data_IF_190596534666
#
_entry.id   IF_190596534666
#
_cell.length_a   1.000
_cell.length_b   1.000
_cell.length_c   1.000
_cell.angle_alpha   90.00
_cell.angle_beta   90.00
_cell.angle_gamma   90.00
#
_symmetry.space_group_name_H-M   'P 1'
#
loop_
_entity.id
_entity.type
_entity.pdbx_description
1 polymer ?
#
# COMPACT_ATOMS: atom_id res chain seq x y z
N UNK A 1 13.55 3.41 18.68
CA UNK A 1 15.00 3.48 18.86
C UNK A 1 15.43 2.60 19.92
N UNK A 2 15.13 1.97 21.22
CA UNK A 2 15.29 1.33 22.10
C UNK A 2 15.16 -0.24 21.15
N UNK A 3 14.22 -0.79 20.74
CA UNK A 3 13.86 -1.78 19.91
C UNK A 3 14.66 -2.44 19.20
N UNK A 4 15.49 -1.34 18.31
CA UNK A 4 16.48 -1.19 17.08
C UNK A 4 17.71 -1.50 18.02
N UNK A 5 17.79 -1.12 18.50
CA UNK A 5 19.05 -1.20 19.80
C UNK A 5 19.62 -3.05 20.31
N UNK A 6 18.39 -3.13 20.94
CA UNK A 6 18.03 -4.21 21.64
C UNK A 6 18.03 -5.52 20.27
N UNK A 7 17.72 -5.20 19.43
CA UNK A 7 17.83 -6.40 17.89
C UNK A 7 19.45 -6.65 17.50
N UNK A 8 20.37 -5.64 18.38
CA UNK A 8 21.55 -6.46 18.15
C UNK A 8 21.91 -6.49 16.30
N UNK A 9 21.28 -5.95 15.77
CA UNK A 9 21.52 -5.65 13.83
C UNK A 9 21.98 -4.50 13.35
N UNK A 10 22.51 -3.49 14.34
CA UNK A 10 23.04 -1.68 13.78
C UNK A 10 24.07 -1.64 14.88
N UNK A 11 25.23 -1.05 13.93
CA UNK A 11 26.07 -0.35 14.46
C UNK A 11 25.70 1.48 15.37
N UNK A 12 26.13 1.82 16.49
CA UNK A 12 25.73 3.16 16.85
C UNK A 12 25.94 3.62 15.74
N UNK A 13 26.78 4.06 14.95
CA UNK A 13 26.64 4.74 13.60
C UNK A 13 25.50 5.51 12.99
N UNK A 14 24.81 3.44 12.95
CA UNK A 14 23.64 3.41 12.12
C UNK A 14 22.33 3.77 12.76
N UNK A 15 22.70 3.82 14.37
CA UNK A 15 21.30 4.27 15.59
C UNK A 15 21.63 5.55 15.29
N UNK A 16 22.79 6.04 15.62
CA UNK A 16 22.67 7.63 15.87
C UNK A 16 21.99 8.10 14.37
N UNK A 17 22.25 7.70 12.75
CA UNK A 17 21.48 7.93 11.83
C UNK A 17 19.94 7.76 11.75
N UNK A 18 19.67 6.77 12.46
CA UNK A 18 18.10 6.81 12.19
C UNK A 18 17.84 7.31 13.30
N UNK A 19 18.20 7.81 14.66
CA UNK A 19 17.95 8.39 15.76
C UNK A 19 17.18 9.80 14.86
N UNK A 20 18.24 10.65 14.05
CA UNK A 20 18.07 11.52 13.44
C UNK A 20 17.43 12.24 12.56
N UNK A 21 17.11 10.93 11.98
CA UNK A 21 16.34 11.01 11.03
C UNK A 21 14.75 11.12 11.51
N UNK A 22 14.12 9.78 12.65
CA UNK A 22 13.11 10.14 12.98
C UNK A 22 12.85 11.39 13.55
N UNK A 23 13.96 12.11 14.51
CA UNK A 23 13.60 12.91 15.22
C UNK A 23 13.02 14.50 14.61
N UNK A 24 13.41 14.34 12.83
CA UNK A 24 13.24 15.16 11.67
C UNK A 24 12.54 15.13 10.78
N UNK A 25 11.69 13.55 11.04
CA UNK A 25 10.96 13.25 9.70
C UNK A 25 9.46 13.78 9.58
N UNK A 26 8.91 14.19 11.04
CA UNK A 26 7.80 14.88 10.76
C UNK A 26 6.52 13.93 11.01
N UNK A 27 6.88 12.62 11.09
CA UNK A 27 6.09 11.47 11.65
C UNK A 27 5.19 11.66 13.16
N UNK A 28 4.24 11.88 13.16
CA UNK A 28 3.73 11.78 14.56
C UNK A 28 3.55 10.80 15.22
N UNK A 29 3.31 10.41 16.46
CA UNK A 29 3.33 9.34 17.39
C UNK A 29 2.43 8.42 17.02
N UNK A 30 1.18 8.83 16.53
CA UNK A 30 -0.13 7.64 15.95
C UNK A 30 0.13 7.17 14.50
N UNK A 31 1.43 6.78 14.24
CA UNK A 31 2.08 5.89 13.04
C UNK A 31 3.38 5.13 13.99
N UNK A 32 2.74 3.50 12.60
CA UNK A 32 3.21 2.64 13.37
C UNK A 32 3.92 1.68 11.99
N UNK A 33 5.09 0.81 12.42
CA UNK A 33 5.38 -0.28 12.02
C UNK A 33 4.73 -1.38 11.94
N UNK A 34 5.01 -2.58 11.40
CA UNK A 34 3.79 -3.38 11.06
C UNK A 34 4.11 -4.17 12.69
N UNK A 35 3.51 -5.17 12.90
CA UNK A 35 3.98 -5.77 14.23
C UNK A 35 4.62 -7.21 14.25
N UNK A 36 5.27 -7.76 13.38
CA UNK A 36 5.87 -8.15 12.64
C UNK A 36 7.40 -8.17 13.31
N UNK A 37 7.30 -6.52 13.33
CA UNK A 37 8.69 -5.57 13.63
C UNK A 37 8.60 -5.34 15.16
N UNK A 38 7.80 -5.62 15.95
CA UNK A 38 7.41 -5.35 17.10
C UNK A 38 7.62 -6.26 18.35
N UNK A 39 8.20 -7.10 17.90
CA UNK A 39 9.09 -8.86 18.12
C UNK A 39 10.52 -8.62 18.29
N UNK A 40 11.22 -8.82 19.67
CA UNK A 40 12.10 -8.92 19.50
C UNK A 40 13.13 -10.65 19.84
N UNK A 41 13.78 -11.18 18.56
CA UNK A 41 14.31 -10.28 17.55
C UNK A 41 12.96 -10.24 16.64
N UNK A 42 13.13 -9.63 15.54
CA UNK A 42 11.93 -9.11 14.58
C UNK A 42 11.72 -10.55 13.92
N UNK A 43 10.09 -10.78 13.61
CA UNK A 43 9.42 -12.12 13.08
C UNK A 43 8.83 -11.96 11.58
N UNK A 44 9.37 -10.93 10.38
CA UNK A 44 9.38 -11.23 9.66
C UNK A 44 8.52 -12.61 8.63
N UNK A 45 7.56 -12.69 7.99
CA UNK A 45 6.76 -13.52 7.61
C UNK A 45 5.88 -13.83 6.38
N UNK A 46 5.93 -14.63 5.89
CA UNK A 46 4.43 -14.60 4.21
C UNK A 46 3.30 -14.13 4.92
N UNK A 47 3.03 -14.72 6.58
CA UNK A 47 2.02 -15.22 7.29
C UNK A 47 1.66 -13.27 8.03
N UNK A 48 3.02 -13.19 8.58
CA UNK A 48 2.32 -11.77 8.96
C UNK A 48 2.67 -10.53 7.86
N UNK A 49 3.25 -11.13 7.09
CA UNK A 49 2.69 -10.04 5.67
C UNK A 49 1.29 -10.32 5.12
N UNK A 50 0.70 -10.91 5.66
CA UNK A 50 -0.55 -10.97 4.76
C UNK A 50 -1.43 -10.91 6.01
N UNK A 51 -1.10 -10.85 7.12
CA UNK A 51 -2.12 -10.28 8.43
C UNK A 51 -2.04 -8.43 8.27
N UNK A 52 -0.43 -8.14 8.33
CA UNK A 52 -1.01 -6.64 7.67
C UNK A 52 -1.58 -5.86 6.69
N UNK A 53 -1.85 -6.80 5.51
CA UNK A 53 -2.37 -6.71 4.13
C UNK A 53 -3.51 -6.63 4.76
N UNK A 54 -4.42 -7.78 5.63
CA UNK A 54 -5.64 -8.19 5.64
C UNK A 54 -6.10 -6.85 6.72
N UNK A 55 -5.54 -6.63 7.70
CA UNK A 55 -6.15 -5.70 8.72
C UNK A 55 -5.95 -4.80 8.21
N UNK A 56 -5.28 -4.11 7.21
CA UNK A 56 -5.36 -2.67 6.36
C UNK A 56 -6.13 -2.74 5.63
N UNK A 57 -6.50 -3.42 4.44
CA UNK A 57 -7.52 -3.38 3.38
C UNK A 57 -8.91 -3.36 4.23
N UNK A 58 -8.89 -4.45 4.77
CA UNK A 58 -10.22 -4.95 5.72
C UNK A 58 -10.72 -3.63 6.54
N UNK A 59 -9.79 -3.39 7.30
CA UNK A 59 -10.11 -1.65 8.06
C UNK A 59 -10.76 -0.92 6.95
N UNK A 60 -10.02 -0.39 6.38
CA UNK A 60 -10.30 0.70 5.57
C UNK A 60 -11.35 0.24 4.35
N UNK A 61 -11.83 -1.22 3.77
CA UNK A 61 -13.14 -1.44 3.08
C UNK A 61 -14.29 -1.83 4.01
N UNK A 62 -14.44 -1.56 5.82
CA UNK A 62 -15.40 -1.75 6.61
C UNK A 62 -15.63 -0.56 6.51
N UNK A 63 -14.71 0.77 7.07
CA UNK A 63 -14.86 2.04 6.88
C UNK A 63 -15.62 2.55 5.86
N UNK A 64 -15.00 2.34 4.65
CA UNK A 64 -16.00 2.43 3.26
C UNK A 64 -17.38 2.25 3.94
N UNK A 65 -17.62 0.76 3.82
CA UNK A 65 -18.95 -0.12 3.80
C UNK A 65 -20.03 0.78 5.01
N UNK A 66 -19.32 1.09 5.91
CA UNK A 66 -20.41 1.89 7.16
C UNK A 66 -20.71 2.77 7.03
N UNK A 67 -19.84 3.91 6.41
CA UNK A 67 -20.07 5.55 6.00
C UNK A 67 -20.89 5.16 4.37
N UNK A 68 -20.90 4.31 3.70
CA UNK A 68 -21.32 4.76 2.55
C UNK A 68 -22.69 3.88 2.04
N UNK A 69 -22.64 3.16 2.61
CA UNK A 69 -24.01 2.02 3.25
C UNK A 69 -24.26 1.02 1.50
N UNK A 70 -23.08 1.39 0.63
CA UNK A 70 -23.26 0.21 -0.52
C UNK A 70 -22.88 -1.14 0.14
N UNK A 71 -23.44 -1.62 -0.51
CA UNK A 71 -23.18 -3.02 -0.70
C UNK A 71 -22.53 -3.77 -1.31
N UNK A 72 -21.52 -4.81 -0.76
CA UNK A 72 -20.04 -5.42 -1.25
C UNK A 72 -20.64 -5.82 -2.73
N UNK A 73 -22.02 -6.50 -3.03
CA UNK A 73 -22.59 -6.87 -4.40
C UNK A 73 -22.91 -5.90 -5.27
N UNK A 74 -22.66 -4.59 -5.43
CA UNK A 74 -22.76 -3.45 -5.65
C UNK A 74 -21.78 -3.23 -6.52
N UNK A 75 -20.59 -3.38 -5.87
CA UNK A 75 -19.17 -3.06 -6.47
C UNK A 75 -19.05 -3.55 -7.77
N UNK A 76 -18.31 -3.01 -9.41
CA UNK A 76 -17.98 -3.68 -10.13
C UNK A 76 -16.70 -3.83 -10.41
N UNK A 77 -16.04 -2.63 -10.21
CA UNK A 77 -14.77 -2.59 -10.79
C UNK A 77 -13.81 -2.96 -8.88
N UNK A 78 -13.07 -3.38 -8.82
CA UNK A 78 -11.82 -2.90 -7.94
C UNK A 78 -10.58 -3.26 -8.71
N UNK A 79 -9.91 -2.38 -7.94
CA UNK A 79 -8.48 -1.89 -8.34
C UNK A 79 -7.64 -1.93 -6.81
N UNK A 80 -6.77 -2.63 -6.85
CA UNK A 80 -6.34 -2.78 -5.59
C UNK A 80 -4.51 -2.84 -5.97
N UNK A 81 -3.46 -2.07 -5.50
CA UNK A 81 -2.42 -1.42 -5.75
C UNK A 81 -1.18 -1.88 -4.18
N UNK A 82 -0.80 -2.88 -4.29
CA UNK A 82 0.85 -2.80 -3.35
C UNK A 82 1.80 -2.40 -4.13
N UNK A 83 2.79 -1.89 -3.62
CA UNK A 83 4.23 -2.16 -4.64
C UNK A 83 5.23 -3.19 -3.82
N UNK A 84 5.06 -3.67 -2.65
CA UNK A 84 6.29 -4.28 -2.38
C UNK A 84 5.23 -6.04 -1.69
N UNK A 85 4.26 -5.85 -1.79
CA UNK A 85 3.91 -7.17 -1.87
C UNK A 85 2.83 -8.09 -2.50
N UNK A 86 3.02 -8.69 -3.25
CA UNK A 86 2.40 -9.42 -4.45
C UNK A 86 1.80 -11.23 -3.92
N UNK A 87 1.15 -11.50 -3.24
CA UNK A 87 1.26 -13.02 -2.89
C UNK A 87 0.40 -13.93 -3.52
N UNK A 88 0.63 -14.80 -3.93
CA UNK A 88 -0.85 -16.07 -4.65
C UNK A 88 -1.66 -16.57 -3.05
N UNK A 89 -2.74 -16.76 -3.01
CA UNK A 89 -3.63 -15.86 -4.35
C UNK A 89 -3.34 -14.01 -4.11
N UNK A 90 -3.73 -13.37 -5.20
CA UNK A 90 -3.71 -11.61 -4.84
C UNK A 90 -4.36 -11.10 -3.48
N UNK A 91 -4.11 -9.79 -3.71
CA UNK A 91 -4.71 -9.20 -2.52
C UNK A 91 -6.08 -8.60 -2.94
N UNK A 92 -6.03 -8.48 -4.50
CA UNK A 92 -7.54 -8.56 -4.85
C UNK A 92 -8.73 -9.53 -4.96
N UNK A 93 -7.90 -11.04 -5.20
CA UNK A 93 -8.59 -12.06 -4.52
C UNK A 93 -8.86 -11.87 -3.30
N UNK A 94 -8.07 -12.04 -2.41
CA UNK A 94 -8.14 -11.62 -0.76
C UNK A 94 -9.57 -11.03 -0.54
N UNK A 95 -9.45 -9.84 -1.02
CA UNK A 95 -10.75 -8.72 -0.71
C UNK A 95 -12.08 -9.58 -1.56
N UNK A 96 -11.97 -10.04 -2.46
CA UNK A 96 -13.09 -10.51 -3.32
C UNK A 96 -13.89 -11.81 -2.53
N UNK A 97 -13.11 -12.34 -1.98
CA UNK A 97 -13.28 -13.35 -1.11
C UNK A 97 -13.32 -13.25 -0.04
N UNK A 98 -13.28 -12.36 0.67
CA UNK A 98 -14.03 -11.58 2.67
C UNK A 98 -14.83 -10.99 2.17
N UNK A 99 -15.19 -10.29 1.12
CA UNK A 99 -16.86 -9.58 0.58
C UNK A 99 -18.03 -10.07 0.26
N UNK A 100 -17.75 -11.19 -0.19
CA UNK A 100 -18.60 -11.67 -1.08
C UNK A 100 -18.39 -11.28 -2.09
N UNK A 101 -17.78 -10.25 -2.95
CA UNK A 101 -18.02 -9.80 -4.05
C UNK A 101 -18.65 -10.34 -4.91
N UNK A 102 -19.56 -9.21 -6.12
CA UNK A 102 -20.16 -10.11 -7.51
C UNK A 102 -19.80 -11.23 -8.38
N UNK A 103 -20.14 -11.98 -8.48
CA UNK A 103 -19.21 -12.85 -9.43
C UNK A 103 -18.86 -12.44 -10.94
N UNK A 104 -19.73 -11.50 -11.05
CA UNK A 104 -18.80 -10.90 -12.82
C UNK A 104 -17.72 -9.15 -12.78
N UNK A 105 -17.53 -9.67 -11.45
CA UNK A 105 -16.48 -7.74 -10.67
C UNK A 105 -15.23 -8.11 -11.55
N UNK A 106 -14.77 -7.55 -11.93
CA UNK A 106 -13.09 -6.90 -12.84
C UNK A 106 -12.52 -6.44 -11.45
N UNK A 107 -11.56 -7.41 -11.39
CA UNK A 107 -10.73 -7.26 -10.40
C UNK A 107 -9.00 -7.19 -11.03
N UNK A 108 -8.60 -6.18 -10.37
CA UNK A 108 -7.31 -5.93 -10.87
C UNK A 108 -6.09 -5.83 -9.84
N UNK A 109 -4.58 -6.25 -10.11
CA UNK A 109 -4.42 -6.03 -8.77
C UNK A 109 -2.75 -5.82 -8.81
N UNK A 110 -2.39 -4.89 -9.07
CA UNK A 110 -1.47 -3.62 -9.34
C UNK A 110 -0.06 -3.34 -8.00
N UNK A 111 1.36 -3.74 -8.89
CA UNK A 111 2.19 -3.71 -8.22
C UNK A 111 3.77 -2.87 -8.82
N UNK A 112 4.62 -2.86 -8.54
CA UNK A 112 6.14 -1.76 -8.64
C UNK A 112 6.02 -1.11 -9.33
N UNK A 113 4.70 0.07 -9.11
CA UNK A 113 4.61 1.19 -8.86
C UNK A 113 4.72 2.66 -8.12
N UNK A 114 5.45 1.57 -6.72
CA UNK A 114 5.20 3.03 -5.49
C UNK A 114 4.75 4.25 -5.14
N UNK A 115 5.40 4.65 -4.67
CA UNK A 115 4.16 5.78 -4.00
C UNK A 115 2.76 6.50 -5.13
N UNK A 116 3.81 6.36 -6.72
CA UNK A 116 2.60 6.94 -7.59
C UNK A 116 1.37 6.02 -7.87
N UNK A 117 1.25 4.82 -7.77
CA UNK A 117 0.39 3.88 -7.58
C UNK A 117 -1.20 3.85 -7.39
N UNK A 118 -1.18 4.80 -6.49
CA UNK A 118 -2.53 4.87 -5.86
C UNK A 118 -3.54 6.32 -7.06
N UNK A 119 -2.40 7.00 -7.47
CA UNK A 119 -3.01 7.44 -8.58
C UNK A 119 -3.32 6.62 -10.18
N UNK A 120 -2.60 6.12 -10.13
CA UNK A 120 -2.83 5.21 -11.27
C UNK A 120 -3.89 4.18 -11.63
N UNK A 121 -4.14 4.05 -10.08
CA UNK A 121 -5.03 2.68 -9.80
C UNK A 121 -6.60 3.87 -9.96
N UNK A 122 -6.36 5.06 -9.48
CA UNK A 122 -7.72 6.00 -9.91
C UNK A 122 -8.16 6.31 -11.31
N UNK A 123 -6.44 6.43 -11.84
CA UNK A 123 -6.74 6.57 -13.68
C UNK A 123 -7.42 5.53 -13.96
N UNK A 124 -7.19 4.12 -13.70
CA UNK A 124 -7.37 2.91 -14.31
C UNK A 124 -9.18 2.80 -13.70
N UNK A 125 -8.79 2.89 -12.51
CA UNK A 125 -10.70 3.01 -12.14
C UNK A 125 -11.89 4.33 -13.28
N UNK A 126 -11.10 5.34 -13.49
CA UNK A 126 -11.91 6.46 -14.37
C UNK A 126 -12.04 5.73 -15.35
N UNK A 127 -10.96 5.08 -16.24
CA UNK A 127 -11.08 4.84 -17.70
C UNK A 127 -12.23 3.54 -17.75
N UNK A 128 -12.12 2.54 -16.62
CA UNK A 128 -13.34 1.43 -16.74
C UNK A 128 -14.45 1.96 -16.37
N UNK A 129 -14.91 2.76 -15.65
CA UNK A 129 -16.37 3.77 -15.30
C UNK A 129 -16.50 4.76 -16.46
N UNK A 130 -15.42 4.59 -17.17
CA UNK A 130 -15.87 5.24 -19.11
C UNK A 130 -16.77 4.07 -19.77
N UNK A 131 -16.45 3.22 -19.83
CA UNK A 131 -16.64 2.10 -20.23
C UNK A 131 -17.81 1.06 -19.72
N UNK A 132 -17.99 0.96 -18.36
CA UNK A 132 -18.97 0.56 -17.80
C UNK A 132 -20.14 1.03 -17.27
N UNK A 133 -21.33 1.37 -17.53
CA UNK A 133 -21.93 2.25 -16.91
C UNK A 133 -22.94 1.99 -15.79
N UNK A 134 -23.54 2.87 -14.88
CA UNK A 134 -23.97 2.70 -14.03
C UNK A 134 -23.63 1.88 -12.74
N UNK A 135 -22.18 2.05 -12.14
CA UNK A 135 -21.49 0.86 -11.33
C UNK A 135 -20.74 1.35 -10.62
N UNK A 136 -20.33 1.47 -9.41
CA UNK A 136 -19.77 1.54 -8.61
C UNK A 136 -17.85 0.67 -8.33
N UNK A 137 -16.68 1.74 -8.18
CA UNK A 137 -15.40 1.09 -8.84
C UNK A 137 -14.93 1.59 -7.33
N UNK A 138 -13.82 0.54 -6.69
CA UNK A 138 -13.29 0.67 -5.13
C UNK A 138 -11.42 0.70 -6.06
N UNK A 139 -11.11 1.54 -5.66
CA UNK A 139 -9.84 1.90 -5.27
C UNK A 139 -9.01 1.84 -3.78
N UNK A 140 -8.21 0.07 -3.76
CA UNK A 140 -7.79 -0.04 -2.53
C UNK A 140 -5.84 0.38 -2.89
N UNK A 141 -5.84 1.00 -2.11
CA UNK A 141 -4.29 1.64 -1.41
C UNK A 141 -3.42 1.43 -0.49
N UNK A 142 -2.73 0.46 -0.49
CA UNK A 142 -1.96 0.02 0.94
C UNK A 142 -0.84 -0.17 0.33
N UNK A 143 0.27 -0.03 1.03
CA UNK A 143 1.83 -0.70 1.20
C UNK A 143 2.37 -1.76 2.50
N UNK A 144 2.76 -2.72 1.83
CA UNK A 144 3.27 -3.79 2.75
C UNK A 144 4.80 -3.58 2.98
N UNK A 145 4.99 -3.56 4.13
CA UNK A 145 6.30 -3.57 4.54
C UNK A 145 7.08 -4.05 5.52
N UNK A 146 6.36 -5.04 5.92
CA UNK A 146 6.70 -6.26 6.79
C UNK A 146 7.82 -7.04 6.12
N UNK A 147 7.62 -7.45 5.05
CA UNK A 147 8.85 -8.39 4.23
C UNK A 147 10.21 -7.55 3.73
N UNK A 148 9.88 -6.10 3.98
CA UNK A 148 11.44 -5.06 3.39
C UNK A 148 11.95 -4.35 4.88
N UNK A 149 11.80 -4.98 5.36
CA UNK A 149 12.91 -4.01 6.84
C UNK A 149 14.37 -5.05 6.64
N UNK A 150 15.17 -4.06 6.32
CA UNK A 150 16.56 -3.73 6.25
C UNK A 150 17.31 -3.56 7.54
N UNK A 151 18.02 -5.13 7.36
CA UNK A 151 18.75 -5.57 8.78
C UNK A 151 20.71 -5.13 8.25
N UNK A 152 20.87 -4.33 8.17
CA UNK A 152 22.22 -3.79 7.53
C UNK A 152 22.26 -2.28 7.97
N UNK A 153 23.96 -2.07 8.17
CA UNK A 153 24.36 -0.76 8.56
C UNK A 153 24.48 0.38 7.27
N UNK A 154 23.99 -0.61 5.69
CA UNK A 154 24.55 1.14 4.54
C UNK A 154 23.41 1.93 4.83
N UNK A 155 23.50 3.44 5.43
CA UNK A 155 22.48 4.55 5.75
C UNK A 155 21.97 4.72 4.66
N UNK A 156 22.29 4.88 3.42
CA UNK A 156 20.76 5.33 2.61
C UNK A 156 20.17 4.06 2.27
N UNK A 157 20.30 2.51 2.79
CA UNK A 157 18.87 1.77 2.80
C UNK A 157 18.45 1.60 3.90
N UNK A 158 18.74 2.30 4.93
CA UNK A 158 18.05 2.48 6.35
C UNK A 158 17.08 3.63 6.14
N UNK A 159 17.01 4.62 5.51
CA UNK A 159 15.71 5.65 5.14
C UNK A 159 14.41 4.97 5.42
N UNK A 160 14.58 3.74 4.45
CA UNK A 160 12.87 3.28 4.19
C UNK A 160 12.79 2.99 6.01
N UNK A 161 13.02 2.11 6.71
CA UNK A 161 13.01 1.75 8.09
C UNK A 161 12.48 2.89 8.77
N UNK A 162 13.08 4.11 8.52
CA UNK A 162 12.79 5.44 9.10
C UNK A 162 11.57 5.73 8.78
N UNK A 163 10.99 6.26 7.80
CA UNK A 163 10.57 6.96 7.21
C UNK A 163 8.83 5.94 6.96
N UNK A 164 9.06 4.82 6.76
CA UNK A 164 7.42 3.99 6.14
C UNK A 164 6.79 3.72 7.25
N UNK A 165 5.69 3.73 6.98
CA UNK A 165 4.32 3.28 8.24
C UNK A 165 3.37 2.48 7.77
N UNK A 166 2.57 1.84 8.28
CA UNK A 166 1.68 0.73 7.59
C UNK A 166 0.51 1.88 7.45
N UNK A 167 -0.26 1.47 6.73
CA UNK A 167 -1.09 2.54 6.37
C UNK A 167 -2.13 2.20 4.72
N UNK A 168 -3.08 2.42 4.66
CA UNK A 168 -3.98 2.12 3.35
C UNK A 168 -4.57 3.42 3.17
N UNK A 169 -5.55 3.16 1.99
CA UNK A 169 -6.55 3.98 1.82
C UNK A 169 -7.92 3.17 0.99
N UNK A 170 -8.56 3.60 1.17
CA UNK A 170 -9.87 3.19 -0.05
C UNK A 170 -11.13 4.69 -0.36
N UNK A 171 -10.93 4.40 -1.84
CA UNK A 171 -11.74 5.17 -2.52
C UNK A 171 -12.82 4.93 -3.46
N UNK A 172 -13.58 5.34 -3.27
CA UNK A 172 -14.75 4.68 -4.41
C UNK A 172 -15.55 6.21 -5.21
N UNK A 173 -15.69 5.22 -5.99
CA UNK A 173 -15.79 5.76 -7.54
C UNK A 173 -17.14 6.06 -7.72
N UNK A 174 -17.95 6.37 -8.67
CA UNK A 174 -19.30 5.86 -9.08
C UNK A 174 -19.33 7.06 -10.35
N UNK A 175 -20.23 6.59 -12.03
CA UNK A 175 -20.80 7.07 -12.70
C UNK A 175 -22.39 7.07 -12.61
N UNK A 176 -22.91 6.64 -11.35
CA UNK A 176 -24.31 6.63 -11.58
C UNK A 176 -24.77 8.52 -11.17
N UNK A 177 -25.92 8.73 -11.74
CA UNK A 177 -26.36 10.17 -11.34
C UNK A 177 -26.98 10.41 -10.35
N UNK A 178 -27.66 9.26 -9.31
CA UNK A 178 -27.68 9.16 -8.17
C UNK A 178 -26.67 10.00 -7.27
N UNK A 179 -25.65 9.60 -7.24
CA UNK A 179 -24.60 9.66 -6.28
C UNK A 179 -23.97 10.87 -6.31
N UNK A 180 -24.29 11.88 -7.81
CA UNK A 180 -23.59 13.05 -8.05
C UNK A 180 -23.80 14.14 -6.70
N UNK A 181 -25.01 13.90 -5.82
CA UNK A 181 -25.84 14.94 -5.01
C UNK A 181 -24.63 14.70 -3.49
N UNK A 182 -24.63 13.10 -3.53
CA UNK A 182 -23.97 12.68 -2.26
C UNK A 182 -22.32 12.69 -2.38
N UNK A 183 -21.71 12.89 -3.67
CA UNK A 183 -20.20 12.62 -4.00
C UNK A 183 -19.34 13.80 -3.45
N UNK A 184 -18.33 13.60 -2.26
CA UNK A 184 -17.48 14.08 -1.78
C UNK A 184 -16.73 15.06 -2.48
N UNK A 185 -16.33 14.79 -4.26
CA UNK A 185 -15.44 15.18 -4.43
C UNK A 185 -16.11 14.70 -5.96
N UNK A 186 -15.87 15.83 -7.37
CA UNK A 186 -16.06 15.39 -8.84
C UNK A 186 -14.39 15.03 -8.80
N UNK A 187 -13.81 13.58 -9.80
CA UNK A 187 -13.25 13.76 -10.64
C UNK A 187 -12.69 14.43 -11.96
N UNK A 188 -11.95 15.52 -12.04
CA UNK A 188 -12.29 16.25 -13.08
C UNK A 188 -11.43 15.91 -14.10
N UNK A 189 -10.16 16.02 -13.56
CA UNK A 189 -8.57 15.46 -14.62
C UNK A 189 -7.97 14.45 -14.02
N UNK A 190 -6.95 13.42 -14.39
CA UNK A 190 -6.32 12.87 -14.30
C UNK A 190 -5.28 12.58 -15.29
N UNK A 191 -4.27 12.83 -14.90
CA UNK A 191 -2.86 12.90 -15.80
C UNK A 191 -1.80 11.77 -14.89
N UNK A 192 -1.16 11.14 -16.04
CA UNK A 192 -0.28 10.00 -16.22
C UNK A 192 1.10 10.61 -17.01
N UNK A 193 2.30 10.79 -16.30
CA UNK A 193 4.13 10.85 -17.08
C UNK A 193 4.46 9.90 -17.36
N UNK A 194 4.97 9.29 -17.80
CA UNK A 194 5.73 7.90 -18.02
C UNK A 194 7.02 8.21 -18.19
N UNK A 195 8.33 7.55 -17.39
CA UNK A 195 9.40 8.09 -17.66
C UNK A 195 10.02 6.38 -17.88
N UNK A 196 9.44 5.60 -18.53
CA UNK A 196 10.08 4.13 -17.85
C UNK A 196 11.20 4.17 -19.30
N UNK A 197 11.14 4.80 -20.36
CA UNK A 197 11.93 4.71 -21.17
C UNK A 197 13.81 5.08 -21.02
N UNK A 198 13.35 6.83 -20.15
CA UNK A 198 14.85 6.57 -19.37
C UNK A 198 15.58 5.89 -18.52
N UNK A 199 16.45 5.79 -19.17
CA UNK A 199 17.05 4.62 -18.11
C UNK A 199 18.01 5.27 -16.72
N UNK A 200 17.64 6.56 -16.82
CA UNK A 200 17.93 6.90 -15.22
C UNK A 200 17.19 7.03 -14.43
N UNK A 201 15.82 7.18 -14.87
CA UNK A 201 14.59 6.86 -14.41
C UNK A 201 14.17 5.17 -14.28
N UNK A 202 14.45 4.43 -15.00
CA UNK A 202 13.96 2.67 -14.80
C UNK A 202 14.81 2.02 -13.85
N UNK A 203 16.48 2.61 -13.26
CA UNK A 203 17.50 2.57 -12.63
C UNK A 203 17.29 3.16 -11.15
N UNK A 204 16.30 4.08 -10.83
CA UNK A 204 16.39 4.53 -10.00
C UNK A 204 15.42 4.19 -8.68
N UNK A 205 15.28 3.06 -8.50
CA UNK A 205 14.42 1.73 -7.45
C UNK A 205 14.49 0.60 -8.10
N UNK A 206 15.50 0.08 -7.32
CA UNK A 206 15.64 -1.32 -7.93
C UNK A 206 15.99 -1.96 -6.41
N UNK A 207 15.17 -3.03 -6.29
CA UNK A 207 14.96 -4.05 -4.83
C UNK A 207 15.92 -4.62 -5.31
N UNK A 208 17.30 -4.49 -4.23
CA UNK A 208 18.31 -5.33 -4.42
C UNK A 208 18.19 -6.54 -2.90
N UNK A 209 19.04 -7.56 -2.54
CA UNK A 209 19.21 -8.13 -2.07
C UNK A 209 20.96 -7.96 -1.18
N UNK A 210 21.23 -8.01 0.29
CA UNK A 210 22.23 -7.53 0.63
C UNK A 210 23.19 -8.19 0.17
N UNK A 211 24.13 -7.60 -0.40
CA UNK A 211 25.60 -8.10 -1.10
C UNK A 211 25.93 -9.72 0.24
N UNK A 212 25.87 -10.80 0.32
CA UNK A 212 26.97 -11.65 0.91
C UNK A 212 28.31 -11.07 0.53
N UNK A 213 28.90 -10.49 1.93
CA UNK A 213 30.07 -10.39 2.08
C UNK A 213 31.11 -11.94 1.92
N UNK A 214 31.32 -12.25 0.85
CA UNK A 214 32.69 -13.24 0.64
C UNK A 214 33.83 -13.48 1.78
#
# INVERSE_FOLDING_TARGET
MEHSRLTGDFDESSLEFQRKILERSGLGEETYVPEAMHYLPPRPSMAAAREEAEQVMFGALDSLFLNTTIRPKDIGILVVNCSLFNPTPSLSAMIVNKYKLRGNIRSFNLGGMGCSAGVIAVDLAKDLLQVHRNTYAVVVSTENITQNWYFGNKKSMLIPNCLFRVGGAVVLLSNKSVDRRRAKYKLVHCMRTHRGLDDKAFQCVYQMKKKEEK
#
